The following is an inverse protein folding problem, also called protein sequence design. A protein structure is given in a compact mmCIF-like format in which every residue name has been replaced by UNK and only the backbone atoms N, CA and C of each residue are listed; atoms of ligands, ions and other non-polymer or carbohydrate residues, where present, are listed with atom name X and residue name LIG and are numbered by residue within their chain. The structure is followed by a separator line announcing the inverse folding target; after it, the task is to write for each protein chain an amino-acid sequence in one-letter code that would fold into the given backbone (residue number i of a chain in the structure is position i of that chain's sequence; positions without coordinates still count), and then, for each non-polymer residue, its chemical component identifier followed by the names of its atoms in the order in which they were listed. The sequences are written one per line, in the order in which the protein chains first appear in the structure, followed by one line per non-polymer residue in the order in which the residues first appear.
data_IF_240516402356
#
_entry.id   IF_240516402356
#
_cell.length_a   1.000
_cell.length_b   1.000
_cell.length_c   1.000
_cell.angle_alpha   90.00
_cell.angle_beta   90.00
_cell.angle_gamma   90.00
#
_symmetry.space_group_name_H-M   'P 1'
#
loop_
_entity.id
_entity.type
_entity.pdbx_description
1 polymer ?
#
# COMPACT_ATOMS: atom_id res chain seq x y z
N UNK A 1 9.88 -7.18 9.98
CA UNK A 1 9.44 -7.82 8.91
C UNK A 1 10.31 -7.85 7.78
N UNK A 2 11.01 -6.35 6.85
CA UNK A 2 11.88 -6.43 5.82
C UNK A 2 12.86 -7.40 6.54
N UNK A 3 13.30 -7.72 7.63
CA UNK A 3 14.94 -7.85 8.48
C UNK A 3 15.27 -9.24 8.14
N UNK A 4 14.08 -10.00 8.11
CA UNK A 4 13.59 -11.29 7.87
C UNK A 4 13.79 -12.13 6.90
N UNK A 5 13.66 -11.55 5.95
CA UNK A 5 12.96 -12.03 4.64
C UNK A 5 14.33 -12.00 3.84
N UNK A 6 15.25 -10.85 3.68
CA UNK A 6 16.70 -11.02 2.99
C UNK A 6 17.33 -11.90 3.52
N UNK A 7 17.05 -12.75 5.17
CA UNK A 7 17.94 -13.71 5.62
C UNK A 7 17.53 -14.63 5.19
N UNK A 8 16.53 -14.93 4.52
CA UNK A 8 16.33 -16.36 3.90
C UNK A 8 16.95 -16.31 2.63
N UNK A 9 16.97 -15.81 1.98
CA UNK A 9 17.57 -15.83 0.65
C UNK A 9 19.24 -15.96 0.81
N UNK A 10 19.67 -15.40 1.46
CA UNK A 10 20.87 -15.31 1.98
C UNK A 10 21.96 -16.90 2.33
N UNK A 11 20.81 -16.83 3.29
CA UNK A 11 20.84 -18.11 3.74
C UNK A 11 21.17 -19.12 2.73
N UNK A 12 20.37 -19.22 1.83
CA UNK A 12 20.24 -20.21 1.05
C UNK A 12 21.13 -19.92 -0.27
N UNK A 13 21.84 -19.20 -0.81
CA UNK A 13 23.22 -18.86 -1.55
C UNK A 13 24.63 -19.48 -0.32
N UNK A 14 24.07 -19.82 0.89
CA UNK A 14 25.29 -20.15 1.39
C UNK A 14 26.09 -18.97 2.74
N UNK A 15 25.95 -18.04 2.36
CA UNK A 15 26.10 -17.11 3.29
C UNK A 15 25.72 -17.03 4.97
N UNK A 16 26.73 -16.77 5.80
CA UNK A 16 26.55 -16.96 7.28
C UNK A 16 25.54 -15.18 7.70
N UNK A 17 24.23 -15.57 8.16
CA UNK A 17 23.78 -14.35 8.78
C UNK A 17 23.21 -14.38 9.96
N UNK A 18 23.77 -13.46 10.44
CA UNK A 18 22.90 -13.16 11.87
C UNK A 18 22.51 -11.98 11.97
N UNK A 19 21.24 -12.32 12.37
CA UNK A 19 19.75 -11.53 12.46
C UNK A 19 19.75 -10.63 14.15
N UNK A 20 19.78 -9.39 14.23
CA UNK A 20 19.62 -8.47 14.96
C UNK A 20 18.68 -8.20 15.47
N UNK A 21 17.10 -7.61 16.39
CA UNK A 21 15.89 -7.70 16.21
C UNK A 21 15.95 -6.81 17.96
N UNK A 22 15.69 -5.61 17.78
CA UNK A 22 15.67 -4.83 19.08
C UNK A 22 14.69 -4.93 19.93
N UNK A 23 13.02 -5.51 19.12
CA UNK A 23 12.11 -6.54 20.13
C UNK A 23 12.31 -7.59 20.56
N UNK A 24 11.68 -8.03 21.69
CA UNK A 24 11.28 -9.36 22.02
C UNK A 24 10.75 -10.17 20.56
N UNK A 25 11.07 -11.64 20.54
CA UNK A 25 10.78 -12.42 19.88
C UNK A 25 9.49 -12.69 19.42
N UNK A 26 8.69 -12.21 18.77
CA UNK A 26 7.17 -11.90 18.71
C UNK A 26 6.46 -13.85 18.88
N UNK A 27 7.34 -14.98 18.93
CA UNK A 27 7.10 -15.68 18.91
C UNK A 27 6.44 -16.68 21.02
N UNK A 28 7.16 -15.47 21.32
CA UNK A 28 7.15 -15.32 22.72
C UNK A 28 7.14 -14.55 23.98
N UNK A 29 6.49 -13.16 22.79
CA UNK A 29 5.94 -11.87 23.30
C UNK A 29 4.81 -12.29 23.54
N UNK A 30 3.93 -11.91 24.10
CA UNK A 30 2.37 -11.87 24.56
C UNK A 30 1.56 -10.59 23.83
N UNK A 31 0.79 -11.31 22.84
CA UNK A 31 0.10 -10.18 21.64
C UNK A 31 -0.64 -9.26 22.87
N UNK A 32 -0.09 -7.97 22.30
CA UNK A 32 -1.10 -6.81 22.27
C UNK A 32 -1.78 -6.22 21.65
N UNK A 33 -3.08 -6.83 21.85
CA UNK A 33 -4.27 -5.84 20.66
C UNK A 33 -4.01 -4.79 20.37
N UNK A 34 -4.03 -4.24 19.37
CA UNK A 34 -4.55 -2.97 18.81
C UNK A 34 -2.85 -1.88 18.50
N UNK A 35 -2.08 -2.71 17.99
CA UNK A 35 -0.29 -2.93 17.72
C UNK A 35 -0.14 -3.29 16.25
N UNK A 36 -1.15 -4.38 15.98
CA UNK A 36 -1.47 -5.49 14.52
C UNK A 36 -1.88 -5.02 13.60
N UNK A 37 -1.58 -4.17 12.46
CA UNK A 37 -2.89 -3.60 11.18
C UNK A 37 -2.35 -5.14 10.34
N UNK A 38 -3.52 -5.60 10.04
CA UNK A 38 -3.59 -5.99 9.18
C UNK A 38 -2.74 -5.92 7.75
N UNK A 39 -2.06 -7.05 7.18
CA UNK A 39 -1.23 -6.31 5.79
C UNK A 39 -1.99 -7.43 4.36
N UNK A 40 -2.14 -6.37 3.73
CA UNK A 40 -2.58 -6.46 2.22
C UNK A 40 -1.50 -7.16 1.20
N UNK A 41 -1.65 -8.43 1.40
CA UNK A 41 -0.52 -9.25 0.63
C UNK A 41 -1.35 -9.51 -0.63
N UNK A 42 0.09 -8.40 -1.56
CA UNK A 42 -0.48 -8.48 -2.94
C UNK A 42 0.16 -9.73 -4.10
N UNK A 43 0.49 -9.83 -5.63
CA UNK A 43 1.14 -10.61 -5.94
C UNK A 43 2.39 -10.06 -5.91
N UNK A 44 3.28 -8.91 -6.09
CA UNK A 44 4.25 -8.70 -5.64
C UNK A 44 5.20 -9.36 -4.04
N UNK A 45 4.35 -9.64 -3.28
CA UNK A 45 4.90 -10.31 -2.02
C UNK A 45 4.13 -11.53 -2.10
N UNK A 46 3.59 -11.86 -2.74
CA UNK A 46 3.30 -13.56 -3.08
C UNK A 46 4.57 -13.99 -4.26
N UNK A 47 4.91 -12.93 -5.31
CA UNK A 47 6.41 -13.51 -6.30
C UNK A 47 7.57 -13.81 -5.36
N UNK A 48 7.35 -12.81 -4.10
CA UNK A 48 8.82 -12.57 -3.69
C UNK A 48 8.42 -14.27 -2.74
N UNK A 49 7.73 -14.62 -1.93
CA UNK A 49 7.25 -15.50 -0.88
C UNK A 49 7.66 -16.65 -1.63
N UNK A 50 6.95 -17.10 -2.69
CA UNK A 50 7.37 -17.98 -3.94
C UNK A 50 8.60 -18.75 -3.84
N UNK A 51 9.41 -17.22 -4.20
CA UNK A 51 11.08 -17.36 -4.39
C UNK A 51 11.44 -18.34 -3.50
N UNK A 52 10.95 -18.00 -1.81
CA UNK A 52 11.82 -18.41 -0.60
C UNK A 52 10.88 -20.03 -0.70
N UNK A 53 9.73 -20.32 -0.95
CA UNK A 53 8.86 -21.60 -0.73
C UNK A 53 8.27 -21.52 0.43
N UNK A 54 7.79 -20.08 0.93
CA UNK A 54 6.71 -20.08 1.80
C UNK A 54 5.02 -19.75 1.59
N UNK A 55 5.02 -19.60 -0.15
CA UNK A 55 3.71 -18.87 -0.32
C UNK A 55 2.40 -19.62 0.23
N UNK A 56 2.61 -20.49 -0.40
CA UNK A 56 1.39 -21.42 0.40
C UNK A 56 1.10 -21.99 1.75
N UNK A 57 1.83 -22.06 2.66
CA UNK A 57 1.86 -21.90 4.02
C UNK A 57 1.72 -20.32 4.48
N UNK A 58 1.62 -19.36 3.93
CA UNK A 58 1.00 -17.81 4.14
C UNK A 58 -0.27 -17.53 3.51
N UNK A 59 -0.47 -18.02 2.17
CA UNK A 59 -1.78 -18.41 1.50
C UNK A 59 -2.53 -18.61 2.08
N UNK A 60 -2.43 -20.01 2.24
CA UNK A 60 -3.57 -20.66 3.29
C UNK A 60 -4.40 -20.02 4.77
N UNK A 61 -3.45 -19.29 5.48
CA UNK A 61 -3.72 -18.47 6.35
C UNK A 61 -4.29 -17.10 6.24
N UNK A 62 -4.43 -16.49 4.97
CA UNK A 62 -4.75 -15.10 4.34
C UNK A 62 -6.44 -14.95 4.09
N UNK A 63 -6.84 -14.19 4.34
CA UNK A 63 -8.61 -14.10 3.47
C UNK A 63 -8.89 -13.26 2.42
N UNK A 64 -9.08 -14.14 1.41
CA UNK A 64 -8.75 -13.66 -0.22
C UNK A 64 -10.61 -12.39 -0.27
N UNK A 65 -9.61 -11.49 -0.59
CA UNK A 65 -10.45 -10.26 -0.65
C UNK A 65 -10.65 -9.69 -2.09
N UNK A 66 -11.86 -9.88 -2.68
CA UNK A 66 -12.06 -10.16 -4.44
C UNK A 66 -12.10 -8.09 -4.77
N UNK A 67 -12.71 -7.17 -3.72
CA UNK A 67 -13.17 -6.38 -4.13
C UNK A 67 -13.12 -5.25 -2.36
N UNK A 68 -13.50 -3.96 -3.54
CA UNK A 68 -13.71 -2.71 -1.96
C UNK A 68 -15.10 -2.78 -1.74
N UNK A 69 -15.45 -2.51 -0.29
CA UNK A 69 -16.90 -2.19 -0.31
C UNK A 69 -17.00 -1.13 0.30
N UNK A 70 -17.74 0.21 -0.44
CA UNK A 70 -17.89 1.38 0.10
C UNK A 70 -19.13 1.27 0.49
N UNK A 71 -18.89 1.66 2.13
CA UNK A 71 -19.75 2.40 3.05
C UNK A 71 -20.34 3.97 2.54
N UNK A 72 -21.17 4.66 2.38
CA UNK A 72 -21.89 5.26 2.28
C UNK A 72 -22.47 5.93 3.64
N UNK A 73 -22.52 7.29 3.78
CA UNK A 73 -22.95 7.95 5.08
C UNK A 73 -25.03 7.25 5.21
N UNK A 74 -25.19 6.91 4.18
CA UNK A 74 -26.91 6.50 4.09
C UNK A 74 -26.52 5.00 4.78
N UNK A 75 -25.50 3.89 5.02
CA UNK A 75 -25.48 2.92 4.83
C UNK A 75 -25.81 2.12 3.93
N UNK A 76 -25.45 2.58 2.74
CA UNK A 76 -26.11 2.03 1.56
C UNK A 76 -24.51 1.62 1.16
N UNK A 77 -24.13 -0.08 0.77
CA UNK A 77 -23.00 -0.43 0.87
C UNK A 77 -22.85 -0.41 -1.12
N UNK A 78 -21.77 -0.14 -1.50
CA UNK A 78 -21.38 -0.69 -3.06
C UNK A 78 -20.17 -1.00 -3.24
N UNK A 79 -19.80 -2.75 -3.82
CA UNK A 79 -18.83 -3.42 -4.17
C UNK A 79 -18.30 -2.57 -5.27
N UNK A 80 -16.86 -2.54 -5.42
CA UNK A 80 -16.13 -2.23 -6.35
C UNK A 80 -15.14 -3.49 -6.70
N UNK A 81 -14.84 -4.43 -7.80
CA UNK A 81 -14.47 -4.99 -7.98
C UNK A 81 -13.03 -4.82 -8.17
N UNK A 82 -11.61 -5.57 -8.15
CA UNK A 82 -10.03 -5.47 -8.53
C UNK A 82 -10.03 -5.14 -9.74
N UNK A 83 -10.49 -6.20 -10.06
CA UNK A 83 -10.07 -6.18 -11.90
C UNK A 83 -10.78 -7.86 -12.27
N UNK A 84 -9.80 -7.88 -12.83
CA UNK A 84 -10.35 -9.57 -13.05
C UNK A 84 -11.25 -10.89 -12.15
N UNK A 85 -11.74 -11.76 -12.28
CA UNK A 85 -12.58 -12.62 -11.38
C UNK A 85 -11.33 -13.02 -10.20
N UNK A 86 -10.52 -13.82 -10.75
CA UNK A 86 -9.33 -14.42 -10.25
C UNK A 86 -8.28 -13.05 -9.21
N UNK A 87 -8.74 -12.15 -9.81
CA UNK A 87 -7.81 -10.75 -9.37
C UNK A 87 -8.38 -10.83 -7.53
N UNK A 88 -7.46 -10.94 -6.50
CA UNK A 88 -7.52 -10.44 -4.96
C UNK A 88 -6.59 -10.05 -4.33
N UNK A 89 -6.74 -9.41 -2.92
CA UNK A 89 -5.60 -9.18 -1.86
C UNK A 89 -5.85 -9.74 -1.23
N UNK A 90 -4.78 -10.86 -0.41
CA UNK A 90 -5.15 -11.63 0.79
C UNK A 90 -5.05 -10.12 2.13
N UNK A 91 -5.83 -10.47 2.78
CA UNK A 91 -5.94 -9.94 4.43
C UNK A 91 -4.81 -11.19 5.13
N UNK A 92 -4.01 -10.46 5.58
CA UNK A 92 -2.57 -11.59 6.27
C UNK A 92 -2.48 -10.94 7.78
N UNK A 93 -2.03 -11.28 8.65
CA UNK A 93 -2.05 -11.34 9.94
C UNK A 93 -0.66 -10.95 10.13
N UNK A 94 -0.07 -9.94 10.86
CA UNK A 94 1.06 -9.41 10.68
C UNK A 94 2.34 -10.29 11.61
N UNK A 95 1.80 -10.67 12.98
CA UNK A 95 2.26 -11.20 13.96
C UNK A 95 2.64 -12.67 13.49
N UNK A 96 1.15 -13.48 12.84
CA UNK A 96 1.72 -14.85 12.69
C UNK A 96 2.86 -14.34 10.91
N UNK A 97 2.78 -13.52 10.14
CA UNK A 97 3.35 -13.87 9.06
C UNK A 97 4.99 -13.73 9.52
N UNK A 98 5.13 -12.61 10.36
CA UNK A 98 6.94 -12.47 11.13
C UNK A 98 6.99 -13.87 11.71
N UNK A 99 5.70 -14.59 12.53
CA UNK A 99 6.73 -16.02 13.21
C UNK A 99 6.81 -16.87 12.03
N UNK A 100 6.08 -16.86 10.97
CA UNK A 100 6.48 -17.71 10.33
C UNK A 100 7.26 -17.97 9.47
N UNK A 101 8.30 -16.50 8.85
CA UNK A 101 9.58 -16.22 8.32
C UNK A 101 10.42 -15.96 9.39
N UNK A 102 10.40 -16.02 10.67
CA UNK A 102 11.59 -16.73 11.76
C UNK A 102 11.68 -18.16 11.76
N UNK A 103 10.21 -18.52 11.79
CA UNK A 103 10.54 -20.33 12.19
C UNK A 103 11.22 -21.22 10.58
N UNK A 104 11.01 -20.05 9.45
CA UNK A 104 11.51 -20.66 8.08
C UNK A 104 13.20 -20.39 8.37
N UNK A 105 13.47 -19.66 8.77
CA UNK A 105 14.89 -18.91 9.11
C UNK A 105 15.83 -20.32 9.43
N UNK A 106 15.58 -20.52 11.01
CA UNK A 106 15.72 -21.59 12.01
C UNK A 106 16.09 -22.82 10.94
N UNK A 107 15.36 -23.23 10.26
CA UNK A 107 16.38 -24.57 8.84
C UNK A 107 17.23 -24.26 8.94
N UNK A 108 18.03 -23.53 8.44
CA UNK A 108 19.14 -23.04 7.55
C UNK A 108 20.45 -22.84 8.89
N UNK A 109 21.45 -23.14 9.18
CA UNK A 109 22.80 -23.15 9.73
C UNK A 109 23.96 -22.85 9.18
N UNK A 110 25.07 -22.15 9.18
CA UNK A 110 26.27 -21.61 8.25
C UNK A 110 27.17 -20.92 9.04
N UNK A 111 28.85 -21.20 8.68
CA UNK A 111 29.36 -20.20 9.72
C UNK A 111 30.33 -19.12 8.68
N UNK A 112 30.65 -18.04 9.67
CA UNK A 112 31.09 -16.60 8.88
C UNK A 112 32.36 -16.43 8.89
N UNK A 113 32.34 -14.93 8.10
CA UNK A 113 33.65 -14.32 7.62
C UNK A 113 33.64 -12.80 7.48
N UNK A 114 34.32 -11.94 8.05
CA UNK A 114 34.27 -10.86 8.44
C UNK A 114 35.07 -9.41 7.98
N UNK A 115 34.76 -7.86 7.65
CA UNK A 115 35.32 -7.39 7.39
C UNK A 115 34.58 -6.05 8.39
N UNK A 116 33.38 -5.82 8.61
CA UNK A 116 32.96 -4.55 8.64
C UNK A 116 32.51 -4.62 10.65
N UNK A 117 32.78 -3.60 11.11
CA UNK A 117 32.43 -3.35 12.42
C UNK A 117 31.49 -2.52 12.77
N UNK A 118 30.70 -3.04 13.77
CA UNK A 118 29.46 -2.12 14.03
C UNK A 118 28.79 -2.54 15.89
N UNK A 119 28.37 -1.44 16.44
CA UNK A 119 28.37 -1.59 17.69
C UNK A 119 26.53 -2.14 18.13
N UNK A 120 26.72 -2.79 18.75
CA UNK A 120 25.21 -3.33 19.14
C UNK A 120 25.24 -3.32 20.80
N UNK A 121 24.05 -2.68 21.41
CA UNK A 121 23.91 -2.77 22.78
C UNK A 121 22.55 -3.68 22.50
N UNK A 122 22.90 -4.91 23.69
CA UNK A 122 22.38 -5.78 24.55
C UNK A 122 21.33 -5.37 25.22
N UNK A 123 20.29 -6.32 25.50
CA UNK A 123 19.60 -6.13 26.73
C UNK A 123 20.34 -5.89 28.26
N UNK A 124 20.19 -4.90 28.56
CA UNK A 124 21.01 -4.66 29.69
C UNK A 124 22.18 -3.48 29.29
N UNK A 125 22.60 -3.07 28.69
CA UNK A 125 23.51 -2.21 28.53
C UNK A 125 25.11 -2.56 28.16
N UNK A 126 25.16 -3.51 27.56
CA UNK A 126 26.26 -4.22 27.28
C UNK A 126 26.39 -3.75 25.91
N UNK A 127 27.49 -2.82 25.83
CA UNK A 127 27.95 -2.83 24.09
C UNK A 127 29.28 -4.28 23.51
N UNK A 128 28.56 -4.53 23.15
CA UNK A 128 29.18 -5.68 21.34
C UNK A 128 29.13 -5.44 20.76
N UNK A 129 31.05 -5.48 20.06
CA UNK A 129 31.54 -4.79 18.70
C UNK A 129 31.01 -6.56 17.97
N UNK A 130 30.31 -6.06 16.80
CA UNK A 130 30.23 -6.89 15.65
C UNK A 130 30.93 -7.06 14.87
N UNK A 131 31.11 -7.96 14.31
CA UNK A 131 32.08 -7.55 12.69
C UNK A 131 31.01 -8.46 11.27
N UNK A 132 31.12 -8.05 10.20
CA UNK A 132 30.53 -8.11 9.34
C UNK A 132 30.76 -7.60 7.83
N UNK A 133 31.10 -8.54 6.78
CA UNK A 133 31.09 -8.44 5.49
C UNK A 133 30.34 -7.48 5.10
N UNK A 134 29.46 -7.35 5.25
CA UNK A 134 28.15 -7.02 4.72
C UNK A 134 26.83 -6.33 5.97
N UNK A 135 26.91 -5.45 5.56
CA UNK A 135 25.00 -5.09 6.19
C UNK A 135 23.94 -4.55 5.44
N UNK A 136 22.50 -5.53 6.26
CA UNK A 136 21.67 -5.11 5.56
C UNK A 136 21.06 -4.47 6.49
N UNK A 137 20.41 -3.14 6.32
CA UNK A 137 19.57 -1.96 6.74
C UNK A 137 18.08 -2.14 6.93
N UNK A 138 17.50 -2.90 7.56
CA UNK A 138 16.11 -3.06 7.73
C UNK A 138 15.47 -2.66 8.84
N UNK A 139 16.01 -1.82 9.73
CA UNK A 139 15.44 -1.25 10.73
C UNK A 139 14.38 -0.42 10.91
N UNK A 140 13.36 -0.15 9.69
CA UNK A 140 12.24 0.28 10.16
C UNK A 140 12.56 1.76 9.55
N UNK A 141 11.26 3.05 9.60
CA UNK A 141 11.04 3.95 9.25
C UNK A 141 11.98 5.00 9.99
N UNK A 142 12.47 4.82 11.01
CA UNK A 142 13.43 5.83 12.01
C UNK A 142 15.18 4.69 12.22
N UNK A 143 15.24 4.19 10.74
CA UNK A 143 16.49 3.55 10.56
C UNK A 143 17.76 3.72 11.49
N UNK A 144 18.44 3.48 12.49
CA UNK A 144 19.77 3.44 12.84
C UNK A 144 21.17 3.69 11.73
N UNK A 145 20.71 2.36 10.96
CA UNK A 145 21.69 1.89 9.46
C UNK A 145 21.53 3.14 9.18
N UNK A 146 20.56 4.13 8.51
CA UNK A 146 20.23 5.16 7.20
C UNK A 146 20.81 6.06 8.13
N UNK A 147 20.81 6.21 9.24
CA UNK A 147 22.25 7.69 10.02
C UNK A 147 23.27 7.68 9.26
N UNK A 148 23.53 6.54 9.31
CA UNK A 148 24.98 6.00 9.23
C UNK A 148 25.20 6.93 7.54
N UNK A 149 24.40 6.49 7.03
CA UNK A 149 24.62 7.06 5.52
C UNK A 149 24.57 8.29 5.31
N UNK A 150 23.99 9.49 6.61
CA UNK A 150 23.85 10.91 6.30
C UNK A 150 25.64 11.71 6.86
N UNK A 151 26.41 10.57 6.74
CA UNK A 151 27.87 11.35 7.05
C UNK A 151 28.26 10.97 5.58
N UNK A 152 27.70 9.99 4.93
CA UNK A 152 28.52 10.61 3.47
C UNK A 152 27.98 11.36 2.43
N UNK A 153 29.22 11.58 1.56
CA UNK A 153 28.79 12.73 0.49
C UNK A 153 27.58 12.50 0.00
N UNK A 154 27.00 13.22 -0.62
CA UNK A 154 25.82 12.91 -1.76
C UNK A 154 24.68 12.13 -1.75
N UNK A 155 24.31 12.11 -0.25
CA UNK A 155 23.62 11.10 0.25
C UNK A 155 22.18 12.32 0.35
N UNK A 156 21.00 11.84 -0.47
CA UNK A 156 19.93 12.55 -0.36
C UNK A 156 18.50 11.46 0.31
N UNK A 157 18.25 12.11 1.62
CA UNK A 157 17.15 12.48 2.16
C UNK A 157 16.26 13.06 2.69
N UNK A 158 14.62 12.35 2.99
CA UNK A 158 13.13 13.55 3.20
C UNK A 158 12.95 12.21 4.43
N UNK A 159 12.49 12.97 5.13
CA UNK A 159 11.04 12.26 6.20
C UNK A 159 9.85 13.03 6.29
N UNK A 160 9.27 13.03 5.76
CA UNK A 160 7.46 14.07 5.73
C UNK A 160 6.65 13.30 6.75
N UNK A 161 6.41 13.76 7.82
CA UNK A 161 5.12 13.09 8.60
C UNK A 161 3.56 13.77 7.72
N UNK A 162 2.71 13.15 7.66
CA UNK A 162 1.43 13.57 7.07
C UNK A 162 0.44 14.18 8.98
N UNK A 163 -0.57 15.26 8.52
CA UNK A 163 -1.15 15.70 8.96
C UNK A 163 -1.85 14.72 9.99
N UNK A 164 -2.32 13.82 9.94
CA UNK A 164 -3.09 12.22 9.76
C UNK A 164 -2.46 11.33 10.93
N UNK A 165 -3.13 11.40 11.60
CA UNK A 165 -3.08 9.64 12.45
C UNK A 165 -3.68 9.04 12.07
N UNK A 166 -3.51 7.68 12.67
CA UNK A 166 -4.51 6.35 12.35
C UNK A 166 -4.75 5.12 13.79
N UNK A 167 -5.63 5.28 14.34
CA UNK A 167 -6.29 4.36 15.51
C UNK A 167 -6.68 3.31 14.97
N UNK A 168 -6.51 2.00 15.41
CA UNK A 168 -6.76 0.78 15.85
C UNK A 168 -8.01 0.25 16.66
N UNK A 169 -9.18 0.00 15.89
CA UNK A 169 -10.40 -0.85 16.71
C UNK A 169 -10.58 -2.24 16.40
N UNK A 170 -11.25 -2.66 17.10
CA UNK A 170 -11.77 -4.38 16.70
C UNK A 170 -12.97 -4.31 16.32
N UNK A 171 -13.80 -5.03 15.48
CA UNK A 171 -14.95 -5.46 15.36
C UNK A 171 -15.27 -6.71 15.59
N UNK A 172 -15.76 -7.41 17.02
CA UNK A 172 -15.92 -8.39 17.48
C UNK A 172 -16.97 -9.93 16.40
N UNK A 173 -16.47 -10.68 16.26
CA UNK A 173 -17.57 -11.38 15.29
C UNK A 173 -18.94 -11.46 16.13
N UNK A 174 -19.95 -11.44 15.38
CA UNK A 174 -21.23 -11.44 15.70
C UNK A 174 -22.05 -12.24 15.77
N UNK A 175 -22.53 -13.43 16.64
CA UNK A 175 -22.71 -14.83 16.70
C UNK A 175 -22.33 -15.49 16.51
N UNK A 176 -20.71 -15.62 16.65
CA UNK A 176 -19.71 -16.33 15.82
C UNK A 176 -19.45 -16.61 14.80
N UNK A 177 -19.63 -15.64 14.20
CA UNK A 177 -19.76 -15.50 12.44
C UNK A 177 -18.69 -13.88 11.86
N UNK A 178 -18.37 -13.30 10.98
CA UNK A 178 -17.78 -12.39 10.41
C UNK A 178 -19.02 -11.12 10.70
N UNK A 179 -18.78 -10.32 11.61
CA UNK A 179 -19.73 -9.09 11.30
C UNK A 179 -20.50 -8.12 10.25
N UNK A 180 -18.87 -8.66 8.90
CA UNK A 180 -19.34 -8.29 8.10
C UNK A 180 -19.01 -9.51 6.50
N UNK A 181 -18.99 -9.09 5.01
CA UNK A 181 -18.68 -10.12 4.38
C UNK A 181 -17.40 -9.91 4.83
N UNK A 182 -16.40 -11.47 4.70
CA UNK A 182 -15.38 -11.14 4.68
C UNK A 182 -14.22 -10.71 3.44
N UNK A 183 -14.65 -11.08 2.50
CA UNK A 183 -14.06 -11.21 0.98
C UNK A 183 -14.48 -10.03 0.37
N UNK A 184 -14.24 -8.93 1.34
CA UNK A 184 -13.88 -7.19 1.31
C UNK A 184 -12.87 -6.85 1.82
N UNK A 185 -12.29 -5.68 1.34
CA UNK A 185 -11.90 -4.39 1.71
C UNK A 185 -13.40 -3.74 2.21
N UNK A 186 -13.75 -3.52 3.27
CA UNK A 186 -14.55 -2.50 3.66
C UNK A 186 -14.11 -0.86 4.02
N UNK A 187 -14.63 -0.11 3.25
CA UNK A 187 -14.28 1.02 3.22
C UNK A 187 -15.28 2.02 3.82
N UNK A 188 -14.99 3.10 4.59
CA UNK A 188 -15.84 4.16 4.82
C UNK A 188 -15.62 5.86 4.59
N UNK A 189 -15.56 6.22 3.19
CA UNK A 189 -15.12 7.30 2.96
C UNK A 189 -15.63 8.83 3.26
N UNK A 190 -14.83 9.37 4.21
CA UNK A 190 -15.69 10.57 4.63
C UNK A 190 -14.89 12.02 4.03
N UNK A 191 -14.68 12.17 3.20
CA UNK A 191 -13.93 13.61 2.59
C UNK A 191 -12.68 13.85 2.89
N UNK A 192 -12.36 14.15 4.12
CA UNK A 192 -11.16 14.25 5.26
C UNK A 192 -10.46 13.61 5.85
N UNK A 193 -11.29 12.24 6.06
CA UNK A 193 -10.81 11.12 6.89
C UNK A 193 -11.40 9.72 6.31
N UNK A 194 -11.11 8.54 7.27
CA UNK A 194 -11.80 7.55 6.39
C UNK A 194 -11.48 6.49 7.79
N UNK A 195 -12.53 5.34 7.57
CA UNK A 195 -12.22 4.57 8.35
C UNK A 195 -12.15 2.83 7.26
N UNK A 196 -11.26 2.38 7.65
CA UNK A 196 -11.46 0.40 6.71
C UNK A 196 -11.36 -0.48 7.68
N UNK A 197 -11.99 -1.54 6.99
CA UNK A 197 -11.88 -2.91 7.83
C UNK A 197 -11.08 -3.85 7.43
N UNK A 198 -10.27 -4.61 7.62
CA UNK A 198 -9.68 -6.20 7.23
C UNK A 198 -9.95 -7.52 8.33
N UNK A 199 -10.93 -8.38 7.57
CA UNK A 199 -10.91 -9.30 8.23
C UNK A 199 -9.78 -10.15 8.85
N UNK A 200 -9.83 -10.61 10.09
CA UNK A 200 -9.12 -11.63 10.08
C UNK A 200 -9.80 -13.20 10.70
N UNK A 201 -8.79 -14.29 11.11
CA UNK A 201 -9.05 -15.79 10.89
C UNK A 201 -9.81 -16.05 11.78
N UNK A 202 -9.85 -15.39 13.07
CA UNK A 202 -10.44 -15.69 14.26
C UNK A 202 -12.01 -14.63 14.21
N UNK A 203 -12.53 -14.29 12.61
CA UNK A 203 -13.83 -13.69 12.07
C UNK A 203 -13.86 -12.32 12.90
N UNK A 204 -12.85 -11.62 13.51
CA UNK A 204 -12.61 -10.29 14.11
C UNK A 204 -12.62 -9.36 12.85
N UNK A 205 -12.53 -8.14 12.71
CA UNK A 205 -12.42 -7.22 11.53
C UNK A 205 -11.25 -6.16 12.53
N UNK A 206 -10.10 -6.06 12.25
CA UNK A 206 -9.69 -4.65 12.10
C UNK A 206 -9.72 -3.40 11.55
N UNK A 207 -9.90 -2.87 12.43
CA UNK A 207 -10.90 -1.48 12.07
C UNK A 207 -10.04 -0.43 12.08
N UNK A 208 -9.46 0.46 11.04
CA UNK A 208 -8.17 1.29 11.37
C UNK A 208 -8.81 2.96 10.89
N UNK A 209 -9.29 3.84 11.87
CA UNK A 209 -9.71 4.88 11.53
C UNK A 209 -8.31 6.17 11.16
N UNK A 210 -8.43 6.71 10.04
CA UNK A 210 -7.36 7.45 9.59
C UNK A 210 -8.22 8.81 9.83
N UNK A 211 -7.61 9.83 10.29
CA UNK A 211 -8.18 11.08 10.24
C UNK A 211 -7.14 11.97 11.16
N UNK A 212 -7.28 13.95 10.78
CA UNK A 212 -6.23 14.36 10.81
C UNK A 212 -5.62 14.50 12.55
N UNK A 213 -4.64 14.60 13.33
CA UNK A 213 -4.58 15.19 14.26
C UNK A 213 -5.44 16.14 15.07
N UNK A 214 -5.95 17.01 14.71
CA UNK A 214 -6.68 18.29 14.94
C UNK A 214 -8.22 17.53 15.29
N UNK A 215 -8.52 16.80 14.61
CA UNK A 215 -9.70 16.08 14.69
C UNK A 215 -9.67 15.09 16.18
N UNK A 216 -8.64 14.45 16.05
CA UNK A 216 -8.25 13.01 17.15
C UNK A 216 -8.74 14.11 18.63
N UNK A 217 -8.01 15.08 18.48
CA UNK A 217 -7.72 15.99 19.70
C UNK A 217 -8.80 16.47 20.05
N UNK A 218 -9.96 17.53 19.29
CA UNK A 218 -11.24 17.47 19.91
C UNK A 218 -11.60 16.59 20.56
N UNK A 219 -11.69 14.96 20.43
CA UNK A 219 -12.47 13.97 21.13
C UNK A 219 -11.54 13.42 22.49
N UNK A 220 -12.55 13.78 23.70
CA UNK A 220 -11.30 13.62 25.06
C UNK A 220 -12.40 12.94 26.01
N UNK A 221 -13.66 12.99 25.32
CA UNK A 221 -14.92 11.75 26.31
C UNK A 221 -15.42 10.64 25.13
N UNK A 222 -16.10 9.83 26.08
CA UNK A 222 -16.72 8.50 25.35
C UNK A 222 -17.44 8.72 24.57
N UNK A 223 -18.89 10.14 25.55
CA UNK A 223 -20.08 10.56 24.69
C UNK A 223 -19.21 11.12 23.31
N UNK A 224 -18.50 11.79 23.50
CA UNK A 224 -17.71 12.21 21.95
C UNK A 224 -17.39 11.48 21.00
N UNK A 225 -16.74 10.53 21.17
CA UNK A 225 -16.29 8.97 20.03
C UNK A 225 -17.42 8.74 20.17
N UNK A 226 -18.70 8.45 20.65
CA UNK A 226 -19.72 7.59 20.15
C UNK A 226 -21.00 8.52 19.48
N UNK A 227 -20.52 10.01 19.41
CA UNK A 227 -21.50 10.98 18.71
C UNK A 227 -20.48 11.07 17.42
N UNK A 228 -18.94 10.76 17.30
CA UNK A 228 -18.17 10.70 15.94
C UNK A 228 -18.91 9.83 15.15
N UNK A 229 -18.99 8.65 16.19
CA UNK A 229 -19.34 7.41 14.93
C UNK A 229 -20.80 7.34 14.68
N UNK A 230 -21.77 7.40 15.67
CA UNK A 230 -22.83 8.05 15.12
C UNK A 230 -23.25 8.93 14.13
N UNK A 231 -22.61 9.84 13.61
CA UNK A 231 -22.72 11.06 12.95
C UNK A 231 -21.77 10.44 11.37
N UNK A 232 -20.88 9.68 11.77
CA UNK A 232 -19.78 9.41 10.55
C UNK A 232 -20.11 7.81 10.11
N UNK A 233 -20.16 7.46 10.99
CA UNK A 233 -20.13 5.32 11.10
C UNK A 233 -21.23 4.83 11.49
N UNK A 234 -22.74 5.05 11.39
CA UNK A 234 -23.85 4.89 11.72
C UNK A 234 -23.99 2.88 11.65
N UNK A 235 -23.77 3.13 10.90
CA UNK A 235 -23.33 1.16 10.56
C UNK A 235 -22.40 0.27 11.00
N UNK A 236 -21.10 0.95 11.38
CA UNK A 236 -19.99 0.35 12.25
C UNK A 236 -21.08 0.15 13.67
N UNK A 237 -21.04 1.28 14.43
CA UNK A 237 -21.56 1.12 16.01
C UNK A 237 -22.38 0.52 16.13
N UNK A 238 -23.33 -0.36 15.54
CA UNK A 238 -23.89 -1.59 16.58
C UNK A 238 -23.01 -2.72 16.27
N UNK A 239 -22.23 -2.81 15.63
CA UNK A 239 -20.96 -3.71 15.06
C UNK A 239 -20.02 -3.69 15.76
N UNK A 240 -19.62 -2.80 16.34
CA UNK A 240 -18.09 -2.52 16.69
C UNK A 240 -18.61 -2.62 18.82
N UNK A 241 -19.49 -1.94 19.01
CA UNK A 241 -20.47 -1.69 20.23
C UNK A 241 -19.89 -0.45 20.60
N UNK A 242 -20.95 0.58 21.20
CA UNK A 242 -20.78 1.43 22.23
C UNK A 242 -19.66 1.51 23.42
N UNK A 243 -19.62 0.38 24.50
CA UNK A 243 -18.95 0.37 25.08
C UNK A 243 -17.41 -0.05 24.47
N UNK A 244 -17.47 -0.68 23.93
CA UNK A 244 -15.71 -0.85 23.18
C UNK A 244 -15.35 -0.11 22.52
N UNK A 245 -16.04 1.18 21.37
CA UNK A 245 -15.53 2.03 20.80
C UNK A 245 -14.95 2.89 22.04
N UNK A 246 -15.75 3.36 23.03
CA UNK A 246 -15.63 4.31 24.42
C UNK A 246 -14.25 3.77 24.96
N UNK A 247 -13.80 2.38 25.28
CA UNK A 247 -12.81 1.89 25.75
C UNK A 247 -11.77 1.92 24.81
N UNK A 248 -11.83 1.59 23.44
CA UNK A 248 -10.74 1.32 23.01
C UNK A 248 -10.15 2.34 22.47
N UNK A 249 -10.74 3.42 21.64
CA UNK A 249 -10.41 4.83 21.43
C UNK A 249 -9.93 5.23 22.41
N UNK A 250 -9.71 5.33 23.68
CA UNK A 250 -8.61 5.59 24.58
C UNK A 250 -7.50 4.86 24.70
N UNK A 251 -7.67 3.93 24.38
CA UNK A 251 -6.49 2.41 25.16
C UNK A 251 -4.96 3.16 24.46
N UNK A 252 -4.74 3.68 23.06
CA UNK A 252 -3.83 3.70 22.88
C UNK A 252 -3.85 5.07 21.69
N UNK A 253 -2.84 6.05 21.81
CA UNK A 253 -2.92 7.21 21.10
C UNK A 253 -2.88 7.13 19.70
N UNK A 254 -3.17 7.78 18.74
CA UNK A 254 -3.45 7.85 17.43
C UNK A 254 -2.22 7.94 17.07
N UNK A 255 -1.52 7.04 15.64
CA UNK A 255 -0.31 7.18 15.33
C UNK A 255 0.39 7.88 14.34
N UNK A 256 1.07 8.43 14.29
CA UNK A 256 1.86 9.56 13.06
C UNK A 256 1.89 8.71 11.95
N UNK A 257 1.91 8.68 10.94
CA UNK A 257 2.31 8.26 10.04
C UNK A 257 3.21 8.92 8.84
N UNK A 258 4.58 8.28 8.26
CA UNK A 258 5.97 9.00 8.24
C UNK A 258 5.97 8.07 6.62
N UNK A 259 6.30 9.39 5.91
CA UNK A 259 7.41 8.78 4.45
C UNK A 259 8.17 9.44 4.86
N UNK A 260 9.54 8.44 4.15
CA UNK A 260 10.53 8.12 3.83
C UNK A 260 11.29 8.25 2.25
N UNK A 261 12.26 8.97 1.75
CA UNK A 261 12.78 9.29 0.37
C UNK A 261 14.16 9.20 0.97
N UNK A 262 15.22 7.99 0.32
CA UNK A 262 16.58 8.41 0.04
C UNK A 262 17.21 7.76 -0.89
N UNK A 263 18.95 8.48 -1.30
CA UNK A 263 19.43 7.61 -2.22
C UNK A 263 20.50 8.50 -2.01
N UNK A 264 22.10 7.06 -2.43
CA UNK A 264 21.78 5.78 -2.89
C UNK A 264 21.34 5.38 -1.78
N UNK A 265 20.98 3.60 -2.03
CA UNK A 265 20.33 3.10 -1.00
C UNK A 265 21.45 1.91 -0.63
N UNK A 266 22.68 2.49 -0.53
CA UNK A 266 24.14 1.44 -0.58
C UNK A 266 25.14 2.58 -0.22
N UNK A 267 26.40 1.86 0.86
CA UNK A 267 27.56 2.65 0.94
C UNK A 267 28.76 1.71 0.30
N UNK A 268 29.23 1.87 -0.39
CA UNK A 268 30.47 0.86 -1.01
C UNK A 268 30.34 -0.12 -1.11
N UNK A 269 30.80 -1.14 -1.14
CA UNK A 269 30.78 -2.55 -1.59
C UNK A 269 29.62 -3.53 -0.17
N UNK A 270 29.64 -2.65 0.88
CA UNK A 270 29.88 -3.17 2.89
C UNK A 270 28.04 -2.94 3.15
N UNK A 271 27.37 -2.08 2.97
CA UNK A 271 25.94 -1.69 2.86
C UNK A 271 24.98 -1.64 2.47
N UNK A 272 23.59 -1.60 2.58
CA UNK A 272 22.52 -1.82 1.73
C UNK A 272 21.10 -1.11 2.85
N UNK A 273 20.32 -0.76 2.45
CA UNK A 273 19.19 -0.02 2.74
C UNK A 273 17.97 -1.26 2.34
N UNK A 274 16.96 -1.44 3.22
CA UNK A 274 15.93 -2.20 2.21
C UNK A 274 14.53 -1.69 3.17
N UNK A 275 13.64 -1.89 2.13
CA UNK A 275 12.36 -1.64 2.76
C UNK A 275 12.27 -0.17 3.72
N UNK A 276 11.20 -0.40 4.91
CA UNK A 276 10.99 0.87 5.67
C UNK A 276 11.96 1.70 5.77
N UNK A 277 13.52 1.25 6.06
CA UNK A 277 14.40 2.19 5.97
C UNK A 277 15.30 2.76 5.15
N UNK A 278 14.78 2.44 4.02
CA UNK A 278 15.08 3.01 2.74
C UNK A 278 13.77 3.99 2.48
N UNK A 279 13.01 3.08 2.25
CA UNK A 279 11.48 4.09 1.80
C UNK A 279 10.01 3.78 2.25
N UNK A 280 9.85 4.24 3.85
CA UNK A 280 8.78 4.21 4.17
C UNK A 280 7.92 5.04 3.76
N UNK A 281 6.54 4.57 3.86
CA UNK A 281 5.21 4.30 3.27
C UNK A 281 3.83 4.85 4.11
N UNK A 282 2.89 5.57 3.76
CA UNK A 282 1.84 5.73 4.45
C UNK A 282 1.00 4.33 3.73
N UNK A 283 0.28 3.84 4.25
CA UNK A 283 -0.35 2.58 4.65
C UNK A 283 -1.60 2.56 3.13
N UNK A 284 -2.17 3.71 2.81
CA UNK A 284 -3.07 3.40 1.97
C UNK A 284 -2.91 2.77 0.65
N UNK A 285 -1.75 2.14 0.07
CA UNK A 285 -1.81 1.68 -1.05
C UNK A 285 -1.49 0.36 -0.74
N UNK A 286 -1.26 -0.17 0.94
CA UNK A 286 -0.69 -1.59 1.15
C UNK A 286 -0.08 -2.41 0.70
N UNK A 287 1.39 -1.49 0.09
CA UNK A 287 2.30 -1.54 -0.41
C UNK A 287 3.70 -2.05 0.29
N UNK A 288 3.74 -1.54 1.47
CA UNK A 288 4.70 -1.23 2.12
C UNK A 288 5.29 -2.29 2.55
N UNK A 289 4.78 -3.54 2.31
CA UNK A 289 5.37 -5.13 2.88
C UNK A 289 5.23 -5.35 1.57
N UNK A 290 4.83 -5.51 0.16
CA UNK A 290 5.15 -5.90 -0.68
C UNK A 290 6.48 -5.40 -1.40
N UNK A 291 6.64 -3.98 -1.74
CA UNK A 291 7.30 -3.31 -2.18
C UNK A 291 9.28 -3.87 -1.30
N UNK A 292 9.05 -3.71 0.32
CA UNK A 292 9.74 -4.21 0.74
C UNK A 292 10.95 -5.62 0.53
N UNK A 293 9.18 -6.53 0.39
CA UNK A 293 9.55 -8.16 0.09
C UNK A 293 9.89 -8.70 -1.37
N UNK A 294 9.62 -7.60 -2.84
CA UNK A 294 10.18 -7.20 -3.49
C UNK A 294 11.54 -6.91 -4.08
N UNK A 295 11.84 -5.90 -2.85
CA UNK A 295 13.67 -5.48 -2.84
C UNK A 295 14.19 -6.32 -2.36
N UNK A 296 13.78 -7.44 -1.72
CA UNK A 296 14.71 -8.70 -1.43
C UNK A 296 14.99 -9.86 -2.56
N UNK A 297 13.75 -9.71 -3.16
CA UNK A 297 13.48 -10.52 -5.24
C UNK A 297 14.49 -9.87 -5.86
N UNK A 298 14.48 -8.36 -5.86
CA UNK A 298 15.63 -7.72 -6.98
C UNK A 298 16.97 -7.79 -6.73
N UNK A 299 17.19 -7.56 -5.16
CA UNK A 299 18.77 -8.08 -4.77
C UNK A 299 18.91 -9.36 -4.84
N UNK A 300 18.18 -10.24 -4.42
CA UNK A 300 18.45 -11.72 -4.71
C UNK A 300 18.77 -12.11 -6.48
N UNK A 301 17.70 -11.82 -7.65
CA UNK A 301 18.02 -11.59 -9.26
C UNK A 301 19.13 -11.01 -9.34
N UNK A 302 19.47 -9.78 -9.02
CA UNK A 302 20.46 -9.06 -9.08
C UNK A 302 21.99 -9.69 -8.48
N UNK A 303 22.23 -10.40 -7.54
CA UNK A 303 22.99 -11.34 -6.94
C UNK A 303 23.69 -12.29 -7.64
N UNK A 304 22.45 -13.14 -8.17
CA UNK A 304 22.75 -14.33 -9.58
C UNK A 304 22.80 -13.58 -10.84
N UNK A 305 22.74 -12.58 -11.28
CA UNK A 305 23.51 -12.05 -12.50
C UNK A 305 24.53 -11.42 -12.81
N UNK A 306 24.89 -11.07 -11.37
CA UNK A 306 26.23 -10.16 -11.07
C UNK A 306 27.48 -11.29 -10.22
N UNK A 307 26.98 -12.34 -10.51
CA UNK A 307 27.91 -13.51 -9.74
C UNK A 307 28.45 -12.79 -8.08
N UNK A 308 27.26 -12.66 -7.60
CA UNK A 308 27.62 -12.11 -5.96
C UNK A 308 28.05 -11.07 -5.80
N UNK A 309 29.08 -10.12 -6.44
CA UNK A 309 29.66 -8.99 -6.61
C UNK A 309 29.18 -8.10 -6.07
N UNK A 310 29.19 -7.56 -4.50
CA UNK A 310 28.48 -6.68 -3.91
C UNK A 310 28.89 -5.13 -4.42
N UNK A 311 30.47 -5.17 -5.15
CA UNK A 311 30.94 -3.87 -5.75
C UNK A 311 30.40 -3.60 -7.22
N UNK A 312 29.52 -4.32 -7.76
CA UNK A 312 28.31 -4.00 -8.86
C UNK A 312 26.90 -4.20 -8.31
N UNK A 313 26.37 -5.09 -7.52
CA UNK A 313 24.83 -5.85 -7.38
C UNK A 313 24.58 -4.23 -6.51
N UNK A 314 25.18 -3.33 -5.36
CA UNK A 314 24.72 -2.14 -4.78
C UNK A 314 24.41 -1.12 -5.63
N UNK A 315 25.33 -0.82 -6.28
CA UNK A 315 25.32 0.53 -7.17
C UNK A 315 24.24 0.38 -7.87
N UNK A 316 24.16 -0.88 -9.03
CA UNK A 316 23.00 -1.18 -9.50
C UNK A 316 21.22 -1.84 -8.75
N UNK A 317 21.39 -2.00 -7.53
CA UNK A 317 20.05 -2.23 -6.84
C UNK A 317 19.88 -0.25 -6.39
N UNK A 318 20.44 0.26 -5.81
CA UNK A 318 19.99 1.11 -5.62
C UNK A 318 19.67 2.09 -7.37
N UNK A 319 20.38 2.05 -8.16
CA UNK A 319 20.18 2.37 -9.74
C UNK A 319 18.29 2.10 -10.11
N UNK A 320 17.87 0.53 -9.89
CA UNK A 320 16.84 -0.19 -10.05
C UNK A 320 15.71 0.57 -9.23
N UNK A 321 16.06 0.07 -7.69
CA UNK A 321 15.15 0.29 -6.95
C UNK A 321 14.44 1.34 -6.50
N UNK A 322 15.12 2.84 -6.61
CA UNK A 322 15.31 4.71 -6.17
C UNK A 322 14.18 4.69 -6.40
N UNK A 323 13.94 4.90 -7.85
CA UNK A 323 12.75 5.11 -8.89
C UNK A 323 11.38 5.01 -8.46
N UNK A 324 11.54 3.55 -8.48
CA UNK A 324 10.35 2.37 -8.34
C UNK A 324 9.84 2.99 -6.84
N UNK A 325 10.83 2.86 -5.69
CA UNK A 325 10.38 3.34 -4.17
C UNK A 325 9.96 4.66 -4.17
N UNK A 326 10.49 5.77 -4.62
CA UNK A 326 10.16 6.98 -5.07
C UNK A 326 8.47 6.99 -4.96
N UNK A 327 8.31 6.29 -6.13
CA UNK A 327 7.12 6.63 -7.24
C UNK A 327 6.33 5.63 -6.44
N UNK A 328 6.44 4.54 -5.76
CA UNK A 328 5.33 4.08 -4.94
C UNK A 328 5.01 4.65 -3.97
N UNK A 329 5.95 5.70 -3.16
CA UNK A 329 6.01 6.28 -1.86
C UNK A 329 4.96 7.80 -2.27
N UNK A 330 4.91 8.28 -3.65
CA UNK A 330 3.83 9.49 -4.00
C UNK A 330 2.86 8.88 -4.29
N UNK A 331 2.91 7.75 -4.71
CA UNK A 331 1.06 6.82 -5.13
C UNK A 331 0.44 6.17 -3.91
N UNK A 332 1.29 5.83 -2.60
CA UNK A 332 0.30 5.78 -1.87
C UNK A 332 -0.21 6.84 -1.03
N UNK A 333 0.48 8.31 -1.09
CA UNK A 333 -0.15 9.89 -0.69
C UNK A 333 -1.76 9.82 -1.70
N UNK A 334 -1.03 10.44 -3.23
CA UNK A 334 -2.00 9.82 -4.15
C UNK A 334 -3.54 9.19 -3.94
N UNK A 335 -3.28 7.61 -3.58
CA UNK A 335 -4.23 6.62 -3.21
C UNK A 335 -5.15 6.90 -2.09
N UNK A 336 -4.40 7.92 -0.64
CA UNK A 336 -5.37 7.77 0.13
C UNK A 336 -6.07 9.38 0.10
N UNK A 337 -5.82 10.35 -1.07
CA UNK A 337 -6.81 11.35 -1.38
C UNK A 337 -7.77 10.64 -1.95
N UNK A 338 -7.59 9.63 -2.91
CA UNK A 338 -8.75 8.90 -4.04
C UNK A 338 -9.45 8.39 -3.22
N UNK A 339 -8.88 7.42 -2.13
CA UNK A 339 -9.97 6.69 -1.52
C UNK A 339 -10.69 7.37 -0.44
N UNK A 340 -10.19 8.61 0.98
CA UNK A 340 -11.20 9.33 1.15
C UNK A 340 -12.04 10.15 0.75
N UNK A 341 -11.89 10.69 -0.88
CA UNK A 341 -12.88 11.67 -1.07
C UNK A 341 -13.07 11.33 -2.57
N UNK A 342 -12.35 11.11 -3.29
CA UNK A 342 -12.58 10.93 -4.64
C UNK A 342 -13.87 9.85 -5.35
N UNK A 343 -13.48 8.44 -4.11
CA UNK A 343 -14.37 7.62 -4.43
C UNK A 343 -16.16 8.19 -4.08
N UNK A 344 -16.54 9.28 -3.89
CA UNK A 344 -17.34 9.70 -3.56
C UNK A 344 -18.08 10.60 -4.89
N UNK A 345 -16.72 11.06 -5.37
CA UNK A 345 -17.41 11.55 -7.14
C UNK A 345 -17.98 10.84 -7.83
N UNK A 346 -19.26 11.29 -8.65
CA UNK A 346 -20.07 10.84 -9.73
C UNK A 346 -18.79 10.67 -10.93
N UNK A 347 -17.78 11.44 -11.00
CA UNK A 347 -16.10 11.60 -12.11
C UNK A 347 -15.68 10.51 -11.89
N UNK A 348 -15.54 10.26 -10.55
CA UNK A 348 -14.62 8.92 -10.33
C UNK A 348 -14.69 8.02 -10.91
N UNK A 349 -16.66 8.11 -10.22
CA UNK A 349 -16.45 6.40 -10.69
C UNK A 349 -17.29 5.91 -12.19
N UNK A 350 -17.37 7.33 -13.18
CA UNK A 350 -17.59 7.54 -14.44
C UNK A 350 -16.13 6.84 -14.94
N UNK A 351 -15.00 7.95 -14.51
CA UNK A 351 -13.91 7.76 -15.27
C UNK A 351 -13.51 6.30 -14.98
N UNK A 352 -13.30 5.40 -13.75
CA UNK A 352 -12.93 4.24 -13.63
C UNK A 352 -14.08 2.99 -13.92
N UNK A 353 -15.45 3.20 -14.74
CA UNK A 353 -15.83 2.20 -16.11
C UNK A 353 -15.55 2.65 -16.99
N UNK A 354 -15.04 3.65 -17.87
CA UNK A 354 -14.24 4.27 -18.80
C UNK A 354 -13.04 3.39 -19.08
N UNK A 355 -11.94 3.98 -18.11
CA UNK A 355 -10.83 2.70 -17.87
C UNK A 355 -10.51 1.29 -17.57
N UNK A 356 -11.84 0.30 -17.53
CA UNK A 356 -11.96 -0.55 -17.46
C UNK A 356 -12.89 -0.70 -18.67
N UNK A 357 -13.73 -0.35 -19.17
CA UNK A 357 -14.28 -0.25 -20.91
C UNK A 357 -12.66 -0.35 -21.72
N UNK A 358 -11.87 0.86 -21.36
CA UNK A 358 -10.90 0.66 -22.44
C UNK A 358 -9.20 -0.34 -22.05
N UNK A 359 -9.91 -0.76 -21.24
CA UNK A 359 -9.42 -2.00 -20.79
C UNK A 359 -9.95 -3.32 -20.98
N UNK A 360 -11.18 -3.65 -21.40
CA UNK A 360 -11.73 -4.50 -21.59
C UNK A 360 -11.41 -4.65 -23.28
N UNK A 361 -11.57 -3.52 -23.97
CA UNK A 361 -10.90 -3.38 -25.41
C UNK A 361 -9.75 -4.00 -25.85
N UNK A 362 -8.80 -2.95 -25.11
CA UNK A 362 -7.26 -2.77 -25.34
C UNK A 362 -6.40 -3.79 -24.29
N UNK A 363 -6.59 -4.63 -23.50
CA UNK A 363 -6.33 -5.29 -21.95
C UNK A 363 -4.80 -4.92 -22.12
N UNK A 364 -3.92 -5.00 -23.42
CA UNK A 364 -2.74 -5.38 -22.94
C UNK A 364 -2.10 -3.44 -23.34
N UNK A 365 -3.12 -2.40 -23.49
CA UNK A 365 -2.62 -1.19 -23.75
C UNK A 365 -3.25 -0.36 -22.71
N UNK A 366 -4.50 -0.73 -22.30
CA UNK A 366 -4.72 0.73 -20.95
C UNK A 366 -5.06 -0.66 -19.95
N UNK A 367 -4.03 -0.26 -18.97
CA UNK A 367 -4.05 -1.13 -17.83
C UNK A 367 -4.45 -0.13 -16.67
N UNK A 368 -5.32 -0.16 -15.76
CA UNK A 368 -5.79 0.45 -14.69
C UNK A 368 -4.62 0.74 -13.79
N UNK A 369 -4.06 1.59 -13.21
CA UNK A 369 -2.94 1.96 -12.42
C UNK A 369 -2.73 1.24 -11.21
N UNK A 370 -4.10 0.56 -10.40
CA UNK A 370 -3.87 -0.24 -9.50
C UNK A 370 -3.91 -1.61 -9.76
N UNK A 371 -4.32 -2.15 -11.28
CA UNK A 371 -4.03 -3.51 -12.02
C UNK A 371 -2.92 -3.71 -11.90
N UNK A 372 -1.59 -2.57 -12.49
CA UNK A 372 -0.42 -2.68 -12.67
C UNK A 372 0.13 -2.96 -11.51
N UNK A 373 0.06 -1.89 -10.03
CA UNK A 373 0.76 -1.66 -8.92
C UNK A 373 0.58 -3.29 -8.33
N UNK A 374 -0.43 -3.61 -8.18
CA UNK A 374 -1.00 -4.10 -7.19
C UNK A 374 -1.48 -6.00 -8.18
N UNK A 375 -1.31 -5.92 -9.04
CA UNK A 375 -1.30 -8.08 -9.58
C UNK A 375 -0.45 -7.89 -10.83
N UNK A 376 0.65 -6.89 -11.16
CA UNK A 376 1.36 -7.31 -11.77
C UNK A 376 3.05 -6.98 -10.89
N UNK A 377 4.40 -7.63 -11.86
CA UNK A 377 5.45 -7.04 -11.09
C UNK A 377 5.99 -5.87 -12.19
N UNK A 378 4.85 -5.20 -13.08
CA UNK A 378 5.54 -3.79 -13.84
C UNK A 378 6.36 -3.00 -12.49
N UNK A 379 7.53 -2.20 -13.19
CA UNK A 379 7.96 -1.69 -12.26
C UNK A 379 7.09 -0.05 -11.91
N UNK A 380 7.49 -0.03 -10.63
CA UNK A 380 6.11 1.08 -10.16
C UNK A 380 6.39 2.72 -10.66
N UNK A 381 7.61 2.84 -11.10
CA UNK A 381 7.77 4.21 -11.83
C UNK A 381 7.81 4.06 -13.21
N UNK A 382 7.93 2.71 -14.00
CA UNK A 382 7.19 2.30 -15.22
C UNK A 382 5.87 2.20 -15.72
N UNK A 383 4.73 1.89 -14.33
CA UNK A 383 3.17 1.70 -14.10
C UNK A 383 2.92 3.04 -13.94
N UNK A 384 3.36 4.15 -13.39
CA UNK A 384 3.30 5.53 -13.52
C UNK A 384 3.65 6.41 -14.34
N UNK A 385 4.42 5.80 -15.41
CA UNK A 385 4.94 6.46 -16.71
C UNK A 385 3.76 6.32 -17.43
N UNK A 386 3.41 4.62 -17.77
CA UNK A 386 2.64 4.68 -18.48
C UNK A 386 1.06 5.10 -18.08
N UNK A 387 0.48 5.22 -16.67
CA UNK A 387 -1.00 6.05 -16.12
C UNK A 387 -0.75 7.11 -16.69
N UNK A 388 0.74 7.88 -16.88
CA UNK A 388 0.44 9.56 -17.23
C UNK A 388 0.29 9.61 -18.80
N UNK A 389 0.68 8.37 -19.49
CA UNK A 389 0.62 8.75 -21.06
C UNK A 389 -0.63 8.09 -21.12
N UNK A 390 -1.21 7.11 -20.97
CA UNK A 390 -2.97 6.46 -20.82
C UNK A 390 -3.30 7.72 -20.76
N UNK A 391 -3.43 8.79 -19.36
CA UNK A 391 -4.24 9.82 -19.49
C UNK A 391 -4.44 11.14 -20.44
N UNK A 392 -3.37 11.29 -20.51
CA UNK A 392 -2.80 12.11 -22.25
C UNK A 392 -3.41 11.60 -23.08
N UNK A 393 -3.42 10.61 -23.63
CA UNK A 393 -4.05 9.49 -25.08
C UNK A 393 -5.41 9.65 -24.43
N UNK A 394 -6.04 9.17 -23.58
CA UNK A 394 -7.88 9.13 -23.34
C UNK A 394 -8.33 10.40 -23.39
N UNK A 395 -7.70 11.70 -22.93
CA UNK A 395 -8.28 13.08 -22.62
C UNK A 395 -7.66 14.02 -24.19
N UNK A 396 -6.85 13.31 -24.94
CA UNK A 396 -6.78 14.01 -26.65
C UNK A 396 -7.71 13.08 -27.42
N UNK A 397 -7.65 12.08 -26.96
CA UNK A 397 -8.85 11.16 -28.12
C UNK A 397 -10.10 11.76 -27.43
N UNK A 398 -10.20 11.76 -26.27
CA UNK A 398 -11.63 12.63 -26.09
C UNK A 398 -11.87 14.03 -26.78
N UNK A 399 -11.07 14.83 -26.79
CA UNK A 399 -10.89 16.23 -27.27
C UNK A 399 -11.47 15.85 -28.88
N UNK A 400 -10.43 14.91 -29.55
CA UNK A 400 -10.98 14.65 -30.78
C UNK A 400 -12.16 14.34 -31.32
N UNK A 401 -12.81 13.14 -30.48
CA UNK A 401 -13.80 12.88 -31.03
C UNK A 401 -15.13 13.82 -30.54
N UNK A 402 -14.47 15.10 -29.73
CA UNK A 402 -15.56 16.20 -29.70
C UNK A 402 -15.04 17.37 -31.03
N UNK A 403 -14.00 17.62 -31.13
CA UNK A 403 -13.87 18.17 -32.09
C UNK A 403 -14.31 17.88 -33.57
N UNK A 404 -14.52 16.54 -33.71
CA UNK A 404 -15.04 16.12 -35.26
C UNK A 404 -16.23 15.70 -35.01
N UNK A 405 -16.76 15.74 -33.75
CA UNK A 405 -18.12 15.88 -34.14
C UNK A 405 -18.71 17.32 -33.79
N UNK A 406 -18.59 18.18 -33.67
CA UNK A 406 -18.72 19.94 -33.53
C UNK A 406 -18.37 20.00 -35.26
N UNK A 407 -17.38 19.30 -36.08
CA UNK A 407 -17.27 19.49 -37.80
C UNK A 407 -18.49 18.75 -38.16
N UNK A 408 -18.79 17.55 -37.59
CA UNK A 408 -20.10 17.07 -38.16
C UNK A 408 -21.44 18.33 -38.34
N UNK A 409 -21.66 18.33 -37.17
CA UNK A 409 -22.63 19.12 -36.81
C UNK A 409 -22.56 20.54 -37.14
N UNK A 410 -21.47 21.33 -37.61
CA UNK A 410 -21.85 22.36 -38.45
C UNK A 410 -21.70 21.89 -40.25
N UNK A 411 -21.40 21.02 -40.81
CA UNK A 411 -21.54 20.62 -41.79
C UNK A 411 -23.27 19.58 -42.26
N UNK A 412 -23.75 19.64 -41.10
CA UNK A 412 -24.98 18.59 -41.11
C UNK A 412 -26.70 19.73 -41.34
N UNK A 413 -26.19 21.33 -41.25
CA UNK A 413 -27.10 21.72 -41.24
C UNK A 413 -27.61 21.52 -43.23
N UNK A 414 -26.89 20.83 -43.86
CA UNK A 414 -27.49 20.61 -45.45
C UNK A 414 -28.03 19.34 -45.16
N UNK A 415 -29.16 18.75 -44.90
CA UNK A 415 -29.86 17.93 -45.79
C UNK A 415 -29.98 16.31 -44.74
N UNK A 416 -30.87 15.96 -44.49
CA UNK A 416 -31.72 14.84 -44.20
C UNK A 416 -30.81 13.32 -43.97
N UNK A 417 -30.95 13.35 -42.79
CA UNK A 417 -31.41 11.96 -41.97
C UNK A 417 -31.57 11.43 -40.80
N UNK A 418 -33.02 12.10 -40.35
CA UNK A 418 -33.39 12.01 -39.15
C UNK A 418 -33.31 10.49 -37.77
N UNK A 419 -32.83 9.13 -38.65
CA UNK A 419 -32.53 8.07 -38.12
C UNK A 419 -31.30 7.47 -37.13
N UNK A 420 -30.35 7.59 -38.24
CA UNK A 420 -29.15 8.08 -37.41
C UNK A 420 -28.84 8.91 -36.39
N UNK A 421 -29.03 10.09 -36.33
CA UNK A 421 -29.06 10.95 -35.70
C UNK A 421 -28.94 10.79 -34.02
N UNK A 422 -30.19 10.10 -33.85
CA UNK A 422 -30.81 10.18 -32.51
C UNK A 422 -29.98 8.88 -31.49
N UNK A 423 -28.84 7.83 -31.88
CA UNK A 423 -27.75 7.23 -30.79
C UNK A 423 -26.55 8.19 -31.20
N UNK A 424 -25.91 9.41 -32.06
CA UNK A 424 -24.90 10.21 -32.11
C UNK A 424 -25.51 10.95 -31.50
N UNK A 425 -26.37 11.88 -31.12
CA UNK A 425 -26.87 12.81 -30.63
C UNK A 425 -27.16 12.44 -28.45
N UNK A 426 -27.48 11.00 -28.51
CA UNK A 426 -27.10 10.66 -27.13
C UNK A 426 -25.89 10.47 -26.63
N UNK A 427 -25.26 10.16 -27.06
CA UNK A 427 -23.43 9.47 -26.86
C UNK A 427 -23.09 11.19 -27.26
N UNK A 428 -23.26 12.15 -27.60
CA UNK A 428 -23.07 13.60 -27.58
C UNK A 428 -23.51 14.29 -26.19
N UNK A 429 -24.57 14.10 -26.06
CA UNK A 429 -25.03 15.13 -25.11
C UNK A 429 -24.65 14.38 -23.56
N UNK A 430 -24.10 12.89 -23.73
CA UNK A 430 -23.80 12.63 -22.33
C UNK A 430 -22.24 12.82 -22.68
N UNK A 431 -21.23 12.92 -23.68
CA UNK A 431 -20.28 13.34 -23.70
C UNK A 431 -20.44 15.46 -23.21
N UNK A 432 -21.18 15.77 -23.94
CA UNK A 432 -21.33 17.41 -23.32
C UNK A 432 -21.43 17.54 -22.50
N UNK A 433 -22.51 17.40 -21.51
CA UNK A 433 -22.87 17.27 -20.15
C UNK A 433 -22.16 17.12 -19.52
N UNK A 434 -21.20 16.37 -19.37
CA UNK A 434 -20.03 15.35 -18.76
C UNK A 434 -18.95 16.56 -19.11
N UNK A 435 -18.52 17.13 -20.31
CA UNK A 435 -17.48 18.31 -20.21
C UNK A 435 -17.57 19.53 -19.55
N UNK A 436 -19.67 19.94 -19.61
CA UNK A 436 -19.87 21.05 -19.36
C UNK A 436 -19.56 21.25 -17.91
N UNK A 437 -19.73 20.16 -16.84
CA UNK A 437 -19.35 19.90 -15.32
C UNK A 437 -17.84 19.50 -15.38
N UNK A 438 -16.95 19.57 -16.09
CA UNK A 438 -15.36 19.20 -15.63
C UNK A 438 -14.98 20.72 -15.78
N UNK A 439 -15.32 21.66 -16.73
CA UNK A 439 -14.89 23.08 -16.84
C UNK A 439 -15.50 24.22 -15.76
N UNK A 440 -16.84 23.53 -14.78
CA UNK A 440 -17.09 24.60 -14.19
C UNK A 440 -16.77 24.29 -12.60
N UNK A 441 -15.94 23.49 -12.51
CA UNK A 441 -15.61 23.61 -11.05
C UNK A 441 -14.25 24.30 -10.96
N UNK A 442 -14.33 25.46 -9.96
CA UNK A 442 -13.16 26.43 -9.46
C UNK A 442 -12.06 25.48 -9.25
N UNK A 443 -10.64 26.12 -9.65
CA UNK A 443 -9.41 25.75 -9.19
C UNK A 443 -9.22 26.33 -8.15
N UNK A 444 -8.84 24.80 -7.49
CA UNK A 444 -8.72 25.12 -6.02
C UNK A 444 -7.33 24.11 -6.01
N UNK A 445 -5.97 24.68 -5.99
CA UNK A 445 -4.67 24.48 -5.96
C UNK A 445 -4.24 25.94 -6.00
N UNK A 446 -4.22 26.06 -4.75
CA UNK A 446 -3.06 27.34 -4.05
C UNK A 446 -2.50 26.31 -2.84
#
# INVERSE_FOLDING_TARGET
MTVRFPSNIDIKKGFQVQLYESREDIRKAKIVRGRSINLALSHRGREALKHIGMEEKIVSKGIPMKARMIHSLSGKRSPIPYGKKDQYILSVDRANLNKELLTGREKYSTTAITCISFQVILPGGEEVQVNADFVVGCDGAFSVVRRQFLRQSRFNYSQTYIPHGYMELTMPPLDGQFALAPNFLHIWPRNTFMMIALPNLDKTFTCTLFMPFDEFDKITTGEQVLDLFQTYFPDAVPLIGADALKRDYFRLPAQAMVSVKCSPYHIGDSCVLMGDAAHAMVPFYGQGMNAGFEDCLVFDELMDQLNDDFGAVLPEFSRVRVPDAQAIVDLAMYNYIEMRAHVNSRWFRFRKHLDNFLHFLMPTTMIPLYTMVTFTRTRYHEALKRWHWQNKVGIRSCILAIRSQHSWAVRSDEGSDLHRSAWSLRILYVFTCFFRDFFSTPKAFS
#
